data_IF_020368863932
#
_entry.id   IF_020368863932
#
_cell.length_a   1.000
_cell.length_b   1.000
_cell.length_c   1.000
_cell.angle_alpha   90.00
_cell.angle_beta   90.00
_cell.angle_gamma   90.00
#
_symmetry.space_group_name_H-M   'P 1'
#
loop_
_entity.id
_entity.type
_entity.pdbx_description
1 polymer ?
#
# COMPACT_ATOMS: atom_id res chain seq x y z
N UNK A 1 -22.35 -21.68 -8.03
CA UNK A 1 -21.12 -21.56 -6.83
C UNK A 1 -21.97 -20.77 -6.07
N UNK A 2 -22.45 -21.22 -4.92
CA UNK A 2 -23.38 -20.39 -3.89
C UNK A 2 -22.32 -19.41 -3.12
N UNK A 3 -22.38 -18.25 -3.07
CA UNK A 3 -22.61 -17.16 -2.46
C UNK A 3 -23.08 -17.57 -1.00
N UNK A 4 -22.64 -18.67 -0.30
CA UNK A 4 -23.19 -18.58 1.01
C UNK A 4 -22.24 -17.41 2.11
N UNK A 5 -23.12 -16.06 1.67
CA UNK A 5 -22.50 -14.65 2.53
C UNK A 5 -23.18 -15.32 4.49
N UNK A 6 -22.14 -15.92 5.14
CA UNK A 6 -22.50 -15.83 6.36
C UNK A 6 -22.92 -14.68 6.86
N UNK A 7 -23.96 -14.53 7.72
CA UNK A 7 -24.66 -13.60 7.82
C UNK A 7 -24.02 -13.41 9.57
N UNK A 8 -23.54 -11.99 10.04
CA UNK A 8 -23.21 -12.15 11.67
C UNK A 8 -24.33 -12.38 12.04
N UNK A 9 -24.35 -13.25 13.24
CA UNK A 9 -24.79 -13.61 14.32
C UNK A 9 -24.82 -12.74 15.45
N UNK A 10 -25.43 -11.80 16.09
CA UNK A 10 -25.17 -11.03 17.19
C UNK A 10 -25.98 -11.65 17.60
N UNK A 11 -25.18 -12.36 19.11
CA UNK A 11 -26.13 -12.61 20.15
C UNK A 11 -26.56 -11.49 21.25
N UNK A 12 -27.94 -11.67 21.64
CA UNK A 12 -28.76 -10.66 22.06
C UNK A 12 -28.54 -11.49 24.03
N UNK A 13 -27.54 -12.24 24.13
CA UNK A 13 -27.76 -12.69 25.48
C UNK A 13 -26.36 -12.38 26.36
N UNK A 14 -25.54 -12.00 25.25
CA UNK A 14 -24.38 -11.47 25.77
C UNK A 14 -24.39 -10.16 27.26
N UNK A 15 -22.95 -10.57 27.96
CA UNK A 15 -22.80 -9.43 29.09
C UNK A 15 -22.27 -8.09 28.42
N UNK A 16 -22.29 -6.51 29.12
CA UNK A 16 -21.43 -5.90 28.37
C UNK A 16 -20.02 -6.00 28.29
N UNK A 17 -19.42 -6.98 29.42
CA UNK A 17 -17.89 -7.79 29.06
C UNK A 17 -17.88 -8.17 28.42
N UNK A 18 -18.63 -9.08 27.74
CA UNK A 18 -18.35 -10.59 26.73
C UNK A 18 -18.76 -9.15 25.33
N UNK A 19 -19.44 -8.32 25.22
CA UNK A 19 -19.65 -7.64 24.35
C UNK A 19 -18.30 -7.05 23.94
N UNK A 20 -17.40 -6.31 24.94
CA UNK A 20 -16.50 -5.43 24.62
C UNK A 20 -15.32 -6.64 24.22
N UNK A 21 -15.20 -8.01 24.58
CA UNK A 21 -13.90 -9.08 24.47
C UNK A 21 -14.52 -9.55 23.37
N UNK A 22 -15.28 -9.67 22.70
CA UNK A 22 -16.04 -10.26 21.35
C UNK A 22 -15.30 -8.56 20.34
N UNK A 23 -16.06 -7.86 20.59
CA UNK A 23 -15.26 -7.05 19.96
C UNK A 23 -13.97 -6.22 19.90
N UNK A 24 -13.16 -6.86 20.59
CA UNK A 24 -11.64 -6.78 20.61
C UNK A 24 -11.17 -8.00 19.88
N UNK A 25 -11.51 -9.01 20.16
CA UNK A 25 -11.17 -9.95 19.64
C UNK A 25 -11.10 -10.00 18.08
N UNK A 26 -12.46 -9.15 17.50
CA UNK A 26 -12.81 -9.18 16.00
C UNK A 26 -11.91 -7.95 15.36
N UNK A 27 -11.73 -7.20 16.13
CA UNK A 27 -10.74 -6.49 15.59
C UNK A 27 -9.59 -6.80 15.64
N UNK A 28 -8.73 -7.61 16.81
CA UNK A 28 -7.56 -8.22 16.50
C UNK A 28 -7.61 -8.96 15.73
N UNK A 29 -8.27 -9.56 15.02
CA UNK A 29 -8.75 -10.90 13.50
C UNK A 29 -8.60 -9.53 12.35
N UNK A 30 -9.06 -8.62 12.76
CA UNK A 30 -9.26 -7.24 11.23
C UNK A 30 -7.71 -7.46 11.06
N UNK A 31 -7.00 -6.61 12.34
CA UNK A 31 -5.62 -6.09 12.47
C UNK A 31 -4.70 -7.71 11.82
N UNK A 32 -4.98 -8.70 12.29
CA UNK A 32 -3.72 -9.51 11.63
C UNK A 32 -4.61 -9.77 10.51
N UNK A 33 -5.42 -9.75 9.67
CA UNK A 33 -5.71 -9.76 8.11
C UNK A 33 -5.53 -8.78 7.64
N UNK A 34 -5.03 -7.54 7.96
CA UNK A 34 -4.47 -6.22 7.34
C UNK A 34 -3.13 -6.39 7.56
N UNK A 35 -2.58 -7.07 8.38
CA UNK A 35 -1.14 -6.99 8.73
C UNK A 35 -0.52 -8.08 7.30
N UNK A 36 -1.36 -9.00 7.25
CA UNK A 36 -1.09 -10.56 6.07
C UNK A 36 -1.39 -9.86 4.59
N UNK A 37 -1.91 -8.84 4.36
CA UNK A 37 -2.48 -7.93 2.88
C UNK A 37 -1.13 -7.42 3.33
N UNK A 38 -0.49 -6.30 3.81
CA UNK A 38 0.54 -5.70 3.48
C UNK A 38 1.81 -6.46 3.78
N UNK A 39 1.87 -7.61 3.97
CA UNK A 39 3.02 -8.67 3.85
C UNK A 39 3.17 -8.85 2.56
N UNK A 40 1.83 -9.93 2.22
CA UNK A 40 1.47 -9.74 0.50
C UNK A 40 1.71 -8.76 -0.80
N UNK A 41 1.32 -7.66 -0.06
CA UNK A 41 2.05 -6.49 -1.34
C UNK A 41 2.98 -6.78 -1.37
N UNK A 42 4.05 -6.44 -0.14
CA UNK A 42 5.25 -6.31 -0.37
C UNK A 42 6.40 -7.47 -0.46
N UNK A 43 5.62 -8.78 -0.82
CA UNK A 43 6.10 -9.95 -1.53
C UNK A 43 5.66 -9.60 -2.79
N UNK A 44 4.48 -9.13 -3.23
CA UNK A 44 4.28 -8.95 -4.72
C UNK A 44 5.04 -7.79 -5.37
N UNK A 45 5.29 -6.88 -4.37
CA UNK A 45 6.75 -5.73 -5.25
C UNK A 45 7.74 -6.59 -5.40
N UNK A 46 8.30 -7.22 -4.31
CA UNK A 46 9.71 -8.32 -4.54
C UNK A 46 10.03 -8.86 -5.73
N UNK A 47 8.56 -9.74 -5.79
CA UNK A 47 8.47 -10.98 -6.99
C UNK A 47 9.01 -9.57 -8.24
N UNK A 48 7.98 -8.56 -8.24
CA UNK A 48 7.73 -7.89 -9.92
C UNK A 48 8.57 -6.64 -9.54
N UNK A 49 10.14 -6.90 -9.53
CA UNK A 49 11.17 -5.55 -9.67
C UNK A 49 11.01 -4.82 -10.39
N UNK A 50 10.06 -3.74 -10.49
CA UNK A 50 10.64 -3.17 -12.08
C UNK A 50 12.20 -3.01 -12.20
N UNK A 51 12.33 -3.39 -13.33
CA UNK A 51 13.05 -3.71 -14.09
C UNK A 51 14.10 -2.31 -14.29
N UNK A 52 13.41 -1.41 -14.21
CA UNK A 52 14.35 0.15 -13.48
C UNK A 52 13.32 0.87 -12.85
N UNK A 53 13.22 1.54 -11.55
CA UNK A 53 12.26 2.34 -11.08
C UNK A 53 12.49 3.67 -11.87
N UNK A 54 13.27 4.07 -12.86
CA UNK A 54 13.27 5.15 -13.39
C UNK A 54 12.82 5.51 -14.61
N UNK A 55 12.28 4.13 -14.78
CA UNK A 55 11.05 4.00 -16.05
C UNK A 55 9.85 4.30 -15.33
N UNK A 56 9.32 3.63 -14.58
CA UNK A 56 8.10 3.00 -14.08
C UNK A 56 8.17 3.83 -12.85
N UNK A 57 8.44 5.06 -12.37
CA UNK A 57 7.97 6.53 -11.71
C UNK A 57 8.06 7.40 -12.45
N UNK A 58 8.23 7.59 -13.40
CA UNK A 58 8.34 8.74 -14.44
C UNK A 58 6.82 8.55 -15.06
N UNK A 59 5.74 9.10 -14.28
CA UNK A 59 4.58 9.62 -15.08
C UNK A 59 4.54 11.05 -15.64
N UNK A 60 5.48 11.15 -16.46
CA UNK A 60 6.11 12.91 -16.74
C UNK A 60 4.39 12.81 -17.84
N UNK A 61 3.80 13.76 -16.74
CA UNK A 61 2.92 14.91 -17.49
C UNK A 61 3.16 15.76 -17.54
N UNK A 62 2.95 16.46 -18.83
CA UNK A 62 3.47 18.03 -19.09
C UNK A 62 3.75 18.88 -18.24
N UNK A 63 4.55 19.01 -17.44
CA UNK A 63 4.61 19.70 -16.11
C UNK A 63 4.95 19.23 -14.86
N UNK A 64 5.28 18.22 -14.45
CA UNK A 64 5.99 17.36 -14.00
C UNK A 64 7.92 17.50 -13.74
N UNK A 65 8.26 16.79 -12.97
CA UNK A 65 9.72 17.21 -12.58
C UNK A 65 10.23 16.42 -13.73
N UNK A 66 11.28 17.32 -14.15
CA UNK A 66 12.22 16.47 -15.20
C UNK A 66 13.75 16.67 -14.96
N UNK A 67 14.66 15.70 -14.67
CA UNK A 67 15.94 16.04 -14.36
C UNK A 67 16.85 16.62 -16.16
N UNK A 68 17.34 17.59 -15.86
CA UNK A 68 17.88 18.10 -16.54
C UNK A 68 19.48 18.12 -16.56
N UNK A 69 20.42 17.87 -18.08
CA UNK A 69 22.11 18.22 -17.82
C UNK A 69 22.63 19.05 -17.14
N UNK A 70 23.39 19.04 -16.05
CA UNK A 70 23.37 20.24 -15.54
C UNK A 70 24.40 21.58 -16.39
N UNK A 71 24.76 21.06 -17.44
CA UNK A 71 26.02 21.73 -18.45
C UNK A 71 25.46 21.35 -19.90
N UNK A 72 24.60 20.60 -20.13
CA UNK A 72 24.81 19.87 -21.37
C UNK A 72 24.46 18.68 -22.01
N UNK A 73 24.74 18.26 -22.75
CA UNK A 73 24.48 16.79 -23.32
C UNK A 73 25.66 16.42 -23.23
N UNK A 74 26.03 14.94 -22.12
CA UNK A 74 27.21 14.31 -21.41
C UNK A 74 27.09 14.64 -20.03
N UNK A 75 26.67 15.47 -19.70
CA UNK A 75 26.36 15.95 -17.64
C UNK A 75 25.88 15.10 -17.25
N UNK A 76 26.26 14.84 -15.81
CA UNK A 76 24.99 14.13 -14.55
C UNK A 76 24.15 15.03 -14.87
N UNK A 77 22.79 14.07 -14.79
CA UNK A 77 21.60 15.00 -15.35
C UNK A 77 21.05 15.02 -13.38
N UNK A 78 20.65 16.26 -12.97
CA UNK A 78 20.22 16.63 -11.61
C UNK A 78 18.64 16.69 -11.69
N UNK A 79 17.85 17.13 -10.72
CA UNK A 79 16.65 17.47 -10.40
C UNK A 79 16.53 18.97 -10.74
N UNK A 80 15.23 19.55 -10.90
CA UNK A 80 15.11 20.94 -11.69
C UNK A 80 15.24 21.77 -10.65
N UNK A 81 15.12 21.39 -9.15
CA UNK A 81 15.47 22.15 -8.47
C UNK A 81 16.57 22.14 -7.35
N UNK A 82 17.63 21.96 -8.14
CA UNK A 82 19.04 22.05 -7.27
C UNK A 82 19.26 23.61 -7.81
N UNK A 83 19.02 24.28 -6.78
CA UNK A 83 19.75 25.47 -6.34
C UNK A 83 21.58 24.99 -5.44
N UNK A 84 22.04 25.84 -6.75
CA UNK A 84 23.80 26.12 -6.42
C UNK A 84 23.86 27.09 -5.79
#
# INVERSE_FOLDING_TARGET
MNEERAGVVVRDDMSPFDVLAELRSARATEDAAAARQLALAALWADLHPPESIHSAAVFTVPGSEHEEPIAGEGWPAVAEFFIA
#
